data_IF_984275758099
#
_entry.id   IF_984275758099
#
_cell.length_a   1.000
_cell.length_b   1.000
_cell.length_c   1.000
_cell.angle_alpha   90.00
_cell.angle_beta   90.00
_cell.angle_gamma   90.00
#
_symmetry.space_group_name_H-M   'P 1'
#
loop_
_entity.id
_entity.type
_entity.pdbx_description
1 polymer ?
#
# COMPACT_ATOMS: atom_id res chain seq x y z
N UNK A 1 7.81 9.73 28.70
CA UNK A 1 8.39 8.31 28.84
C UNK A 1 8.56 7.50 27.32
N UNK A 2 8.89 7.67 26.09
CA UNK A 2 9.09 7.34 24.83
C UNK A 2 9.56 6.29 25.16
N UNK A 3 9.71 5.04 25.14
CA UNK A 3 10.38 3.90 24.90
C UNK A 3 10.57 3.60 23.66
N UNK A 4 12.17 3.95 23.40
CA UNK A 4 13.03 4.11 22.56
C UNK A 4 13.54 2.67 22.55
N UNK A 5 12.29 1.21 21.97
CA UNK A 5 12.69 0.00 21.53
C UNK A 5 13.53 0.49 20.23
N UNK A 6 14.45 1.09 20.37
CA UNK A 6 16.18 0.29 19.00
C UNK A 6 16.21 -0.78 19.17
N UNK A 7 15.08 -1.86 18.70
CA UNK A 7 15.47 -3.23 18.71
C UNK A 7 16.33 -2.83 17.37
N UNK A 8 17.76 -3.92 17.52
CA UNK A 8 18.79 -3.82 16.99
C UNK A 8 18.18 -4.88 15.63
N UNK A 9 17.88 -4.63 14.53
CA UNK A 9 17.56 -5.72 13.53
C UNK A 9 18.71 -6.85 13.20
N UNK A 10 18.40 -7.48 13.18
CA UNK A 10 19.19 -9.40 12.46
C UNK A 10 18.84 -9.41 10.86
N UNK A 11 20.06 -9.61 10.72
CA UNK A 11 20.50 -9.81 9.17
C UNK A 11 19.15 -10.96 8.97
N UNK A 12 18.52 -10.94 7.64
CA UNK A 12 17.49 -11.71 7.64
C UNK A 12 15.92 -11.10 7.73
N UNK A 13 16.10 -10.15 8.63
CA UNK A 13 14.62 -9.68 9.30
C UNK A 13 13.87 -9.25 8.26
N UNK A 14 12.83 -9.46 8.40
CA UNK A 14 11.69 -8.76 7.90
C UNK A 14 11.50 -6.84 8.21
N UNK A 15 11.41 -6.58 7.40
CA UNK A 15 11.19 -4.80 8.05
C UNK A 15 10.47 -3.72 7.22
N UNK A 16 9.67 -2.91 7.75
CA UNK A 16 9.04 -1.89 7.23
C UNK A 16 9.70 -0.58 6.88
N UNK A 17 9.47 -0.13 5.85
CA UNK A 17 10.62 1.55 5.74
C UNK A 17 9.19 2.51 6.10
N UNK A 18 10.01 3.34 6.58
CA UNK A 18 9.03 4.79 6.83
C UNK A 18 10.00 5.79 7.10
N UNK A 19 9.76 6.90 7.11
CA UNK A 19 9.96 8.53 7.38
C UNK A 19 11.03 8.62 6.93
N UNK A 20 10.84 8.78 5.56
CA UNK A 20 11.88 8.89 4.16
C UNK A 20 11.35 10.32 3.92
N UNK A 21 11.77 11.15 4.02
CA UNK A 21 12.14 12.27 3.56
C UNK A 21 12.47 12.26 1.82
N UNK A 22 13.84 12.00 1.57
CA UNK A 22 13.87 11.94 -0.09
C UNK A 22 13.31 10.96 -0.88
N UNK A 23 12.91 9.54 -0.20
CA UNK A 23 12.29 8.43 -1.12
C UNK A 23 11.28 8.36 -0.52
N UNK A 24 10.05 9.50 -0.20
CA UNK A 24 8.73 8.64 0.35
C UNK A 24 7.83 7.96 -0.34
N UNK A 25 8.00 7.91 -1.81
CA UNK A 25 7.80 6.66 -2.69
C UNK A 25 7.86 5.06 -2.03
N UNK A 26 8.91 5.23 -1.06
CA UNK A 26 9.44 4.15 -0.38
C UNK A 26 8.86 3.45 0.97
N UNK A 27 8.42 4.23 1.34
CA UNK A 27 7.58 4.68 2.93
C UNK A 27 5.92 3.78 2.46
N UNK A 28 6.12 2.74 3.58
CA UNK A 28 5.35 1.74 3.75
C UNK A 28 5.59 0.40 2.94
N UNK A 29 6.48 0.56 2.32
CA UNK A 29 6.94 -0.47 1.69
C UNK A 29 7.73 -1.86 2.24
N UNK A 30 7.91 -2.87 2.36
CA UNK A 30 8.39 -3.93 2.90
C UNK A 30 9.73 -4.29 2.29
N UNK A 31 10.78 -4.80 3.21
CA UNK A 31 12.23 -5.16 2.72
C UNK A 31 12.51 -6.17 3.37
N UNK A 32 13.65 -7.00 3.44
CA UNK A 32 15.14 -7.31 4.30
C UNK A 32 16.22 -7.26 4.78
N UNK A 33 16.29 -6.75 5.50
CA UNK A 33 17.73 -6.75 6.31
C UNK A 33 18.83 -7.57 5.44
N UNK A 34 20.00 -6.79 4.93
CA UNK A 34 20.61 -7.77 4.28
C UNK A 34 21.95 -7.68 5.50
N UNK A 35 22.43 -6.78 6.16
CA UNK A 35 23.45 -6.17 7.02
C UNK A 35 23.28 -5.04 7.86
N UNK A 36 24.02 -4.77 8.84
CA UNK A 36 24.21 -3.19 9.36
C UNK A 36 25.35 -2.83 8.78
N UNK A 37 25.64 -1.87 8.05
CA UNK A 37 26.73 -1.41 7.64
C UNK A 37 27.25 -0.20 8.91
N UNK A 38 28.21 -0.38 9.49
CA UNK A 38 29.27 -0.13 10.92
C UNK A 38 30.06 1.76 10.06
N UNK A 39 30.46 1.70 8.95
CA UNK A 39 30.60 2.83 8.58
C UNK A 39 30.06 3.57 8.11
N UNK A 40 28.79 3.09 8.04
CA UNK A 40 27.72 4.44 7.01
C UNK A 40 26.47 4.93 8.60
N UNK A 41 26.73 3.73 10.08
CA UNK A 41 25.56 3.47 10.36
C UNK A 41 24.07 3.10 9.96
N UNK A 42 24.52 2.08 9.11
CA UNK A 42 22.86 1.75 8.62
C UNK A 42 22.65 0.84 7.36
N UNK A 43 21.36 0.10 7.87
CA UNK A 43 20.85 -1.03 7.34
C UNK A 43 20.82 -0.80 5.89
N UNK A 44 21.91 -2.11 5.38
CA UNK A 44 21.31 -2.15 4.12
C UNK A 44 19.65 -3.02 3.82
N UNK A 45 18.80 -2.85 3.13
CA UNK A 45 17.55 -3.43 3.10
C UNK A 45 17.68 -3.91 1.35
N UNK A 46 17.26 -4.96 1.37
CA UNK A 46 16.56 -4.69 -0.07
C UNK A 46 14.99 -5.13 0.19
N UNK A 47 14.25 -4.32 -1.00
CA UNK A 47 13.10 -4.02 -0.75
C UNK A 47 12.49 -5.09 -1.88
N UNK A 48 11.47 -5.54 -1.31
CA UNK A 48 10.64 -6.83 -1.82
C UNK A 48 10.19 -6.33 -3.36
N UNK A 49 9.70 -5.23 -3.52
CA UNK A 49 8.89 -4.86 -4.67
C UNK A 49 9.79 -4.79 -5.96
N UNK A 50 10.95 -4.18 -5.84
CA UNK A 50 11.93 -3.83 -7.13
C UNK A 50 13.13 -4.76 -6.72
N UNK A 51 13.21 -5.14 -5.72
CA UNK A 51 14.97 -6.25 -5.13
C UNK A 51 15.72 -4.92 -5.18
N UNK A 52 15.99 -3.85 -5.30
CA UNK A 52 16.94 -2.66 -4.76
C UNK A 52 16.86 -2.51 -3.55
N UNK A 53 18.44 -2.46 -3.44
CA UNK A 53 19.14 -2.02 -1.99
C UNK A 53 19.17 -0.79 -1.76
N UNK A 54 18.63 -0.66 -0.03
CA UNK A 54 19.09 1.09 0.38
C UNK A 54 19.81 1.08 1.50
N UNK A 55 20.54 1.63 1.65
CA UNK A 55 20.78 2.20 2.56
C UNK A 55 20.25 2.96 3.84
N UNK A 56 19.35 2.68 5.12
CA UNK A 56 18.57 3.05 5.79
C UNK A 56 18.79 3.29 7.03
N UNK A 57 18.71 4.65 7.55
CA UNK A 57 18.95 4.83 9.26
C UNK A 57 17.95 3.61 10.24
N UNK A 58 18.73 3.65 11.26
CA UNK A 58 17.65 2.87 12.41
C UNK A 58 16.42 3.40 12.42
N UNK A 59 16.21 4.63 12.71
CA UNK A 59 15.16 5.35 12.67
C UNK A 59 13.87 5.10 11.56
N UNK A 60 14.44 4.20 10.15
CA UNK A 60 13.65 4.58 8.85
C UNK A 60 13.28 3.36 8.70
N UNK A 61 13.57 1.89 9.55
CA UNK A 61 13.19 1.07 9.28
C UNK A 61 12.65 0.74 11.03
N UNK A 62 11.04 -0.32 10.64
CA UNK A 62 10.47 -1.24 11.19
C UNK A 62 10.38 -2.32 11.21
N UNK A 63 10.85 -3.13 13.09
CA UNK A 63 10.52 -4.67 12.65
C UNK A 63 9.48 -4.89 12.55
N UNK A 64 8.74 -6.06 11.56
CA UNK A 64 7.51 -6.94 11.26
C UNK A 64 7.23 -8.05 11.80
N UNK A 65 6.93 -7.79 13.28
CA UNK A 65 6.68 -8.94 14.08
C UNK A 65 5.27 -9.26 14.15
N UNK A 66 4.29 -8.50 13.42
CA UNK A 66 3.08 -9.21 13.60
C UNK A 66 2.45 -9.60 14.53
N UNK A 67 2.53 -8.30 15.84
CA UNK A 67 2.42 -8.49 17.24
C UNK A 67 0.62 -8.78 17.11
N UNK A 68 0.13 -9.93 17.34
CA UNK A 68 -0.96 -10.53 17.52
C UNK A 68 -2.04 -9.67 18.43
N UNK A 69 -1.64 -9.00 19.51
CA UNK A 69 -2.20 -8.42 20.22
C UNK A 69 -2.32 -6.36 19.81
N UNK A 70 -1.47 -6.37 19.09
CA UNK A 70 -1.78 -5.14 18.12
C UNK A 70 -2.87 -5.49 17.21
N UNK A 71 -2.73 -6.19 16.10
CA UNK A 71 -3.89 -6.80 15.40
C UNK A 71 -4.83 -7.19 15.68
N UNK A 72 -4.88 -7.71 16.83
CA UNK A 72 -6.62 -7.83 17.89
C UNK A 72 -6.93 -6.42 17.91
N UNK A 73 -6.30 -5.42 18.63
CA UNK A 73 -6.85 -4.26 18.58
C UNK A 73 -7.10 -3.45 17.78
N UNK A 74 -6.15 -3.29 16.57
CA UNK A 74 -6.59 -2.85 15.07
C UNK A 74 -7.99 -2.99 15.17
N UNK A 75 -8.46 -4.58 14.67
CA UNK A 75 -9.67 -5.41 14.69
C UNK A 75 -10.76 -4.58 15.48
N UNK A 76 -10.29 -4.75 16.28
CA UNK A 76 -11.84 -4.44 17.80
C UNK A 76 -11.88 -3.09 17.83
N UNK A 77 -11.30 -2.04 17.07
CA UNK A 77 -11.69 -0.79 17.55
C UNK A 77 -11.78 0.01 16.32
N UNK A 78 -11.83 -0.73 15.08
CA UNK A 78 -11.89 0.17 13.74
C UNK A 78 -13.60 -0.18 12.96
N UNK A 79 -14.34 0.48 12.73
CA UNK A 79 -15.62 0.62 12.49
C UNK A 79 -15.58 -0.29 10.81
N UNK A 80 -14.54 0.23 9.65
CA UNK A 80 -14.50 -0.73 8.61
C UNK A 80 -14.30 -2.37 9.15
N UNK A 81 -13.73 -2.72 10.10
CA UNK A 81 -13.50 -4.56 10.25
C UNK A 81 -14.09 -5.32 9.39
N UNK A 82 -15.68 -5.22 9.67
CA UNK A 82 -16.44 -6.31 9.01
C UNK A 82 -16.44 -5.63 7.68
N UNK A 83 -16.47 -4.13 6.79
CA UNK A 83 -16.08 -4.86 5.12
C UNK A 83 -14.81 -5.32 4.78
N UNK A 84 -13.67 -5.14 5.79
CA UNK A 84 -12.71 -5.32 5.57
C UNK A 84 -12.52 -7.40 5.19
N UNK A 85 -13.34 -7.71 6.37
CA UNK A 85 -13.46 -9.39 6.72
C UNK A 85 -13.61 -9.37 5.61
N UNK A 86 -15.12 -8.84 4.84
CA UNK A 86 -15.90 -9.46 4.00
C UNK A 86 -15.33 -9.31 2.28
N UNK A 87 -14.34 -8.72 2.06
CA UNK A 87 -13.05 -8.30 1.07
C UNK A 87 -12.44 -9.26 1.06
N UNK A 88 -11.67 -9.34 2.05
CA UNK A 88 -10.76 -10.46 2.04
C UNK A 88 -11.27 -11.63 2.09
N UNK A 89 -12.71 -12.36 2.37
CA UNK A 89 -13.45 -13.39 2.33
C UNK A 89 -13.69 -13.62 0.89
N UNK A 90 -13.81 -12.86 -0.04
CA UNK A 90 -14.58 -12.84 -1.20
C UNK A 90 -13.50 -12.85 -2.33
N UNK A 91 -12.04 -12.42 -1.76
CA UNK A 91 -10.91 -11.97 -2.69
C UNK A 91 -11.21 -10.51 -3.94
N UNK A 92 -12.03 -9.73 -3.25
CA UNK A 92 -12.37 -8.58 -4.09
C UNK A 92 -11.75 -7.61 -3.90
N UNK A 93 -11.12 -7.54 -2.28
CA UNK A 93 -10.61 -6.43 -2.25
C UNK A 93 -9.41 -5.60 -3.28
N UNK A 94 -10.01 -4.28 -3.80
CA UNK A 94 -9.34 -4.23 -4.81
C UNK A 94 -9.17 -2.12 -4.99
N UNK A 95 -8.59 -1.42 -5.95
CA UNK A 95 -8.64 0.00 -5.68
C UNK A 95 -9.98 1.00 -5.57
N UNK A 96 -11.13 0.09 -6.53
CA UNK A 96 -12.17 0.50 -6.18
C UNK A 96 -13.28 0.84 -4.43
N UNK A 97 -12.34 -0.64 -3.88
CA UNK A 97 -13.26 -0.38 -2.50
C UNK A 97 -12.18 0.70 -1.70
N UNK A 98 -11.57 1.61 -1.77
CA UNK A 98 -10.62 2.19 -1.17
C UNK A 98 -11.43 4.13 -1.16
N UNK A 99 -12.78 4.10 -1.64
CA UNK A 99 -12.89 5.51 -1.52
C UNK A 99 -13.78 5.43 -0.62
N UNK A 100 -13.27 4.49 0.66
CA UNK A 100 -13.73 4.72 2.43
C UNK A 100 -12.97 4.88 3.03
N UNK A 101 -12.61 6.33 3.51
CA UNK A 101 -11.70 6.67 4.03
C UNK A 101 -11.63 5.51 5.21
N UNK A 102 -12.42 5.20 5.85
CA UNK A 102 -12.21 4.28 7.37
C UNK A 102 -11.52 3.11 6.88
N UNK A 103 -12.13 2.57 5.85
CA UNK A 103 -11.20 1.11 5.18
C UNK A 103 -9.68 1.65 4.87
N UNK A 104 -9.26 2.56 4.75
CA UNK A 104 -7.67 3.39 3.98
C UNK A 104 -7.22 3.13 5.44
N UNK A 105 -8.03 3.85 6.25
CA UNK A 105 -7.34 4.16 7.67
C UNK A 105 -7.22 2.53 8.41
N UNK A 106 -7.81 1.65 8.55
CA UNK A 106 -8.17 0.17 9.13
C UNK A 106 -6.66 -0.24 8.28
N UNK A 107 -6.79 -0.37 6.87
CA UNK A 107 -5.64 -0.85 5.84
C UNK A 107 -3.92 -0.31 6.27
N UNK A 108 -3.96 1.03 6.12
CA UNK A 108 -2.74 1.44 6.73
C UNK A 108 -2.45 1.33 8.37
N UNK A 109 -2.99 0.60 9.12
CA UNK A 109 -2.39 0.66 10.34
C UNK A 109 -2.44 -0.85 10.42
N UNK A 110 -2.70 -1.73 9.82
CA UNK A 110 -2.56 -3.26 9.44
C UNK A 110 -1.61 -3.33 8.53
N UNK A 111 -1.18 -2.26 7.54
CA UNK A 111 -0.23 -2.61 6.95
C UNK A 111 0.94 -2.32 8.09
N UNK A 112 0.83 -1.27 8.83
CA UNK A 112 1.89 -0.65 10.08
C UNK A 112 1.47 -1.75 11.26
N UNK A 113 1.23 -2.50 11.50
CA UNK A 113 1.25 -3.71 12.20
C UNK A 113 1.39 -4.85 11.68
N UNK A 114 2.15 -4.80 10.29
CA UNK A 114 2.88 -5.91 9.88
C UNK A 114 1.76 -7.22 9.81
N UNK A 115 0.37 -7.16 9.32
CA UNK A 115 -0.68 -7.85 8.75
C UNK A 115 -0.68 -9.16 7.70
N UNK A 116 0.47 -8.41 6.53
CA UNK A 116 1.16 -8.80 5.44
C UNK A 116 2.39 -9.44 5.46
N UNK A 117 2.81 -9.70 6.27
CA UNK A 117 4.53 -9.29 6.62
C UNK A 117 4.76 -10.86 6.36
N UNK A 118 3.87 -11.71 6.37
CA UNK A 118 4.18 -13.31 5.68
C UNK A 118 4.32 -13.31 4.39
N UNK A 119 3.25 -12.14 3.47
CA UNK A 119 3.14 -12.20 1.94
C UNK A 119 3.96 -10.66 1.38
N UNK A 120 4.93 -10.23 1.63
CA UNK A 120 5.64 -9.23 1.06
C UNK A 120 5.11 -7.91 0.19
N UNK A 121 4.87 -9.03 -0.84
CA UNK A 121 4.21 -8.63 -2.29
C UNK A 121 2.55 -8.17 -2.29
N UNK A 122 2.21 -8.75 -1.32
CA UNK A 122 0.41 -8.32 -1.09
C UNK A 122 0.86 -6.95 -0.54
N UNK A 123 2.05 -6.57 0.74
CA UNK A 123 2.00 -5.42 1.92
C UNK A 123 1.96 -4.66 0.79
N UNK A 124 3.36 -5.03 -0.47
CA UNK A 124 3.76 -3.63 -1.24
C UNK A 124 2.36 -3.10 -2.13
N UNK A 125 2.01 -4.39 -2.69
CA UNK A 125 0.26 -4.15 -3.20
C UNK A 125 -0.61 -2.74 -2.66
N UNK A 126 -0.89 -3.50 -1.35
CA UNK A 126 -1.75 -2.73 -0.48
C UNK A 126 -1.57 -1.11 -0.40
N UNK A 127 -0.04 -1.25 -0.24
CA UNK A 127 0.59 0.03 -0.10
C UNK A 127 0.14 0.99 -1.24
N UNK A 128 0.54 0.40 -2.33
CA UNK A 128 0.24 0.69 -3.70
C UNK A 128 -0.88 1.74 -3.86
N UNK A 129 -1.71 0.86 -3.68
CA UNK A 129 -3.50 1.10 -3.82
C UNK A 129 -3.31 2.28 -2.87
N UNK A 130 -3.37 2.10 -1.42
CA UNK A 130 -3.68 3.14 -0.47
C UNK A 130 -2.74 4.76 -1.15
N UNK A 131 -1.75 4.45 -1.06
CA UNK A 131 -0.98 5.43 -1.71
C UNK A 131 -1.74 6.28 -3.21
N UNK A 132 -2.34 4.99 -3.87
CA UNK A 132 -2.97 5.76 -5.00
C UNK A 132 -4.32 6.67 -4.49
N UNK A 133 -5.10 6.08 -3.68
CA UNK A 133 -6.32 6.34 -3.19
C UNK A 133 -5.91 7.71 -2.17
N UNK A 134 -4.91 8.26 -2.09
CA UNK A 134 -4.28 9.10 -1.25
C UNK A 134 -4.37 10.36 -2.18
N UNK A 135 -4.56 10.02 -3.52
CA UNK A 135 -4.24 11.06 -4.79
C UNK A 135 -5.47 12.03 -4.67
N UNK A 136 -5.51 12.93 -5.45
CA UNK A 136 -6.38 14.05 -5.34
C UNK A 136 -7.50 13.73 -6.33
N UNK A 137 -7.19 12.70 -7.50
CA UNK A 137 -7.90 12.00 -8.51
C UNK A 137 -8.42 11.07 -8.32
N UNK A 138 -8.04 10.22 -7.07
CA UNK A 138 -8.70 8.64 -6.39
C UNK A 138 -10.40 8.79 -6.59
N UNK A 139 -10.90 9.59 -6.15
CA UNK A 139 -12.15 9.44 -5.85
C UNK A 139 -13.10 9.29 -7.38
N UNK A 140 -12.68 10.23 -8.08
CA UNK A 140 -12.97 10.19 -9.04
C UNK A 140 -12.81 9.06 -10.11
N UNK A 141 -11.55 8.80 -9.85
CA UNK A 141 -11.07 7.29 -10.98
C UNK A 141 -12.19 6.24 -9.99
N UNK A 142 -11.99 6.03 -8.61
CA UNK A 142 -13.13 5.06 -8.19
C UNK A 142 -14.42 4.83 -8.73
N UNK A 143 -14.82 5.89 -8.96
CA UNK A 143 -16.02 6.29 -9.86
C UNK A 143 -16.03 6.14 -11.16
N UNK A 144 -15.30 6.34 -11.96
CA UNK A 144 -15.26 5.87 -13.26
C UNK A 144 -15.18 4.44 -13.38
N UNK A 145 -14.39 3.72 -12.62
CA UNK A 145 -14.18 1.73 -12.47
C UNK A 145 -15.30 1.57 -12.15
N UNK A 146 -15.72 1.94 -10.96
CA UNK A 146 -17.89 1.74 -10.00
C UNK A 146 -18.56 1.26 -11.61
N UNK A 147 -18.49 2.59 -12.34
CA UNK A 147 -19.04 2.83 -13.37
C UNK A 147 -19.48 1.92 -14.66
N UNK A 148 -17.67 1.51 -15.00
CA UNK A 148 -17.19 0.46 -15.83
C UNK A 148 -17.92 -1.02 -15.73
N UNK A 149 -17.78 -0.95 -14.43
CA UNK A 149 -17.78 -2.38 -13.54
C UNK A 149 -19.50 -2.60 -13.97
N UNK A 150 -20.37 -1.50 -13.41
CA UNK A 150 -22.00 -1.68 -13.16
C UNK A 150 -22.06 -1.24 -14.91
N UNK A 151 -21.91 -1.02 -15.56
CA UNK A 151 -22.30 -0.54 -17.21
C UNK A 151 -22.76 -1.42 -18.13
N UNK A 152 -23.95 -1.41 -18.46
CA UNK A 152 -24.81 -2.48 -19.66
C UNK A 152 -24.26 -2.44 -20.85
N UNK A 153 -23.37 -0.92 -21.13
CA UNK A 153 -23.02 -0.63 -22.59
C UNK A 153 -21.56 -0.58 -22.19
N UNK A 154 -20.77 -1.46 -22.04
CA UNK A 154 -19.45 -1.14 -21.64
C UNK A 154 -18.25 -0.51 -22.85
N UNK A 155 -18.87 -0.56 -24.04
CA UNK A 155 -18.29 0.03 -25.04
C UNK A 155 -18.16 1.51 -25.21
N UNK A 156 -19.46 2.00 -24.92
CA UNK A 156 -19.49 3.45 -24.44
C UNK A 156 -19.02 4.28 -23.89
N UNK A 157 -19.15 3.57 -22.51
CA UNK A 157 -18.53 3.56 -21.30
C UNK A 157 -17.46 3.66 -21.24
N UNK A 158 -16.19 3.08 -21.56
CA UNK A 158 -15.26 2.79 -21.95
C UNK A 158 -14.70 3.99 -23.00
N UNK A 159 -15.02 4.47 -24.13
CA UNK A 159 -14.86 5.72 -24.55
C UNK A 159 -15.14 6.62 -23.91
N UNK A 160 -16.15 6.83 -23.30
CA UNK A 160 -16.30 8.45 -22.50
C UNK A 160 -15.26 8.27 -21.15
N UNK A 161 -15.08 7.57 -20.42
CA UNK A 161 -14.30 7.09 -19.56
C UNK A 161 -12.84 7.77 -19.66
N UNK A 162 -12.13 6.98 -20.95
CA UNK A 162 -11.19 7.30 -21.84
C UNK A 162 -10.95 8.87 -21.89
N UNK A 163 -11.83 9.36 -22.54
CA UNK A 163 -12.01 10.39 -23.00
C UNK A 163 -11.82 11.73 -21.63
N UNK A 164 -12.22 11.18 -20.32
CA UNK A 164 -12.20 11.70 -19.52
C UNK A 164 -10.91 11.52 -18.56
N UNK A 165 -10.39 10.42 -18.60
CA UNK A 165 -8.93 10.08 -18.55
C UNK A 165 -7.88 11.31 -19.38
N UNK A 166 -8.35 11.04 -20.37
CA UNK A 166 -7.06 11.91 -21.64
C UNK A 166 -6.87 13.54 -21.33
N UNK A 167 -8.32 13.76 -20.57
CA UNK A 167 -8.37 15.50 -20.18
C UNK A 167 -7.95 15.56 -18.94
N UNK A 168 -7.89 14.70 -17.96
CA UNK A 168 -7.51 14.91 -17.08
C UNK A 168 -6.05 14.62 -16.39
N UNK A 169 -4.88 15.33 -16.22
CA UNK A 169 -3.47 14.61 -15.89
C UNK A 169 -3.45 13.65 -15.04
N UNK A 170 -4.05 13.97 -13.24
CA UNK A 170 -4.46 13.27 -12.56
C UNK A 170 -5.61 11.94 -12.73
N UNK A 171 -6.30 12.05 -13.49
CA UNK A 171 -6.90 10.42 -13.80
C UNK A 171 -5.71 9.90 -14.76
N UNK A 172 -5.03 10.26 -15.58
CA UNK A 172 -3.99 9.69 -16.57
C UNK A 172 -3.25 9.20 -15.61
N UNK A 173 -2.62 9.70 -14.60
CA UNK A 173 -1.54 9.31 -13.55
C UNK A 173 -2.48 8.27 -12.65
N UNK A 174 -3.21 8.27 -12.06
CA UNK A 174 -4.07 7.15 -11.61
C UNK A 174 -4.41 5.85 -12.27
N UNK A 175 -5.01 6.08 -13.92
CA UNK A 175 -5.16 4.83 -14.69
C UNK A 175 -3.66 4.54 -15.14
N UNK A 176 -2.96 5.16 -15.33
CA UNK A 176 -1.50 4.13 -15.89
C UNK A 176 -0.79 3.90 -15.00
N UNK A 177 -0.94 4.55 -13.67
CA UNK A 177 -0.57 3.46 -12.47
C UNK A 177 -0.82 1.66 -12.04
N UNK A 178 -2.42 2.01 -12.31
CA UNK A 178 -3.20 0.54 -12.69
C UNK A 178 -3.12 -0.16 -14.07
N UNK A 179 -2.29 0.34 -14.80
CA UNK A 179 -1.77 -0.02 -15.99
C UNK A 179 -0.66 -0.97 -15.78
N UNK A 180 0.08 -0.10 -15.38
CA UNK A 180 1.48 -0.82 -15.06
C UNK A 180 1.28 -1.89 -13.44
N UNK A 181 0.40 -2.07 -13.17
CA UNK A 181 0.26 -3.17 -12.13
C UNK A 181 -0.78 -4.10 -12.99
N UNK A 182 -1.10 -4.66 -13.88
CA UNK A 182 -1.77 -5.39 -14.85
C UNK A 182 -3.41 -5.10 -14.92
N UNK A 183 -4.21 -3.52 -14.65
CA UNK A 183 -5.21 -3.91 -14.86
C UNK A 183 -5.54 -3.19 -16.46
N UNK A 184 -6.40 -3.94 -16.91
CA UNK A 184 -6.45 -3.66 -18.13
C UNK A 184 -7.88 -2.46 -18.50
N UNK A 185 -7.11 -1.37 -19.11
CA UNK A 185 -8.38 -0.67 -19.18
C UNK A 185 -7.49 0.10 -20.92
N UNK A 186 -8.38 -0.25 -22.14
CA UNK A 186 -8.61 -0.32 -23.45
C UNK A 186 -9.23 1.06 -23.68
N UNK A 187 -8.55 2.02 -23.55
CA UNK A 187 -8.72 3.51 -24.14
C UNK A 187 -8.42 4.22 -25.19
#
# INVERSE_FOLDING_TARGET
>A
PTVDCEVQMTRGQRVMIQDLVGARHLNGSAGRVINYDEASGRYAVTIFRDGSQKLLKPHNVCALTGDEAELRAIFEGEPATSKLKALLQSGDLGFADLGDPDLCRLMRRLLKAGYWAEVPETMDEVSLDLDLAEHPSALEAISLIRELEGSDDVTSTLRRVGEQVRADPGLQHVFDQLKARGHDFDF
#
